data_IF_198307465042
#
_entry.id   IF_198307465042
#
_cell.length_a   1.000
_cell.length_b   1.000
_cell.length_c   1.000
_cell.angle_alpha   90.00
_cell.angle_beta   90.00
_cell.angle_gamma   90.00
#
_symmetry.space_group_name_H-M   'P 1'
#
loop_
_entity.id
_entity.type
_entity.pdbx_description
1 polymer ?
#
# COMPACT_ATOMS: atom_id res chain seq x y z
N UNK A 1 46.87 -19.08 22.56
CA UNK A 1 46.29 -19.03 20.93
C UNK A 1 45.37 -20.54 20.65
N UNK A 2 44.01 -20.54 20.50
CA UNK A 2 42.87 -21.21 20.16
C UNK A 2 42.38 -20.22 19.17
N UNK A 3 42.45 -20.65 17.68
CA UNK A 3 42.14 -19.88 16.76
C UNK A 3 40.31 -20.51 16.42
N UNK A 4 39.64 -20.14 16.68
CA UNK A 4 37.89 -20.46 16.09
C UNK A 4 38.02 -19.81 15.30
N UNK A 5 37.60 -20.42 14.22
CA UNK A 5 37.42 -20.45 12.52
C UNK A 5 35.67 -21.00 12.87
N UNK A 6 34.74 -19.93 12.79
CA UNK A 6 33.15 -20.34 12.71
C UNK A 6 33.10 -20.08 11.10
N UNK A 7 32.64 -20.35 9.85
CA UNK A 7 31.95 -20.40 8.96
C UNK A 7 30.09 -20.44 9.32
N UNK A 8 29.47 -19.32 9.37
CA UNK A 8 28.15 -19.30 9.16
C UNK A 8 27.51 -18.54 8.14
N UNK A 9 27.33 -19.59 7.05
CA UNK A 9 26.54 -18.57 5.96
C UNK A 9 24.71 -18.32 6.65
N UNK A 10 24.60 -17.37 6.44
CA UNK A 10 23.31 -17.10 6.75
C UNK A 10 22.59 -15.66 6.87
N UNK A 11 21.61 -15.26 6.01
CA UNK A 11 21.14 -14.14 5.72
C UNK A 11 20.85 -13.01 6.68
N UNK A 12 21.37 -12.29 6.49
CA UNK A 12 20.88 -11.18 7.46
C UNK A 12 19.81 -10.02 6.58
N UNK A 13 18.59 -10.19 7.91
CA UNK A 13 17.99 -8.74 7.46
C UNK A 13 18.69 -7.91 8.37
N UNK A 14 18.35 -7.15 7.33
CA UNK A 14 18.89 -5.27 7.26
C UNK A 14 17.10 -4.66 7.44
N UNK A 15 16.64 -4.28 8.68
CA UNK A 15 15.77 -3.44 9.55
C UNK A 15 16.19 -2.48 9.78
N UNK A 16 17.04 -1.30 8.60
CA UNK A 16 17.01 -0.03 8.84
C UNK A 16 15.77 1.17 8.91
N UNK A 17 15.82 0.94 10.09
CA UNK A 17 14.33 2.49 10.53
C UNK A 17 15.40 3.27 10.93
N UNK A 18 14.84 4.70 11.04
CA UNK A 18 15.62 5.69 11.16
C UNK A 18 16.21 5.85 12.44
N UNK A 19 17.07 6.10 12.53
CA UNK A 19 18.25 6.02 13.75
C UNK A 19 17.84 6.74 15.24
N UNK A 20 16.75 6.45 15.50
CA UNK A 20 17.03 6.83 16.65
C UNK A 20 18.27 6.63 17.94
N UNK A 21 18.70 8.00 18.14
CA UNK A 21 19.86 7.58 19.12
C UNK A 21 19.23 7.31 20.54
N UNK A 22 19.71 6.23 20.75
CA UNK A 22 19.66 5.71 21.98
C UNK A 22 20.44 5.63 23.01
N UNK A 23 20.31 6.42 24.16
CA UNK A 23 21.07 5.86 25.47
C UNK A 23 21.12 4.76 25.94
N UNK A 24 22.25 3.87 25.61
CA UNK A 24 21.76 2.49 25.94
C UNK A 24 23.40 2.10 26.88
N UNK A 25 23.39 1.22 28.17
CA UNK A 25 24.32 0.87 29.24
C UNK A 25 24.65 -0.64 28.79
N UNK A 26 25.40 -1.17 28.84
CA UNK A 26 26.08 -2.15 28.66
C UNK A 26 25.52 -2.75 30.30
N UNK A 27 25.77 -4.33 30.29
CA UNK A 27 25.76 -4.98 31.43
C UNK A 27 26.73 -4.83 32.18
N UNK A 28 26.67 -4.47 33.43
CA UNK A 28 27.90 -4.00 34.29
C UNK A 28 29.20 -2.64 33.41
N UNK A 29 28.61 -2.15 32.57
CA UNK A 29 29.51 -0.78 32.07
C UNK A 29 29.15 0.41 32.25
N UNK A 30 29.42 1.53 31.34
CA UNK A 30 29.13 2.82 31.99
C UNK A 30 27.98 3.23 30.52
N UNK A 31 26.67 3.90 30.81
CA UNK A 31 26.15 4.43 29.89
C UNK A 31 26.48 4.62 28.18
N UNK A 32 26.32 4.70 27.49
CA UNK A 32 26.60 5.33 26.03
C UNK A 32 25.75 5.46 25.45
N UNK A 33 25.99 6.57 24.39
CA UNK A 33 24.88 6.94 23.29
C UNK A 33 25.08 5.99 21.99
N UNK A 34 24.34 5.17 21.71
CA UNK A 34 24.74 4.70 20.18
C UNK A 34 23.32 5.21 19.52
N UNK A 35 23.72 4.98 17.78
CA UNK A 35 22.37 4.52 16.97
C UNK A 35 21.99 3.40 17.24
N UNK A 36 20.59 3.48 16.96
CA UNK A 36 20.01 2.11 16.73
C UNK A 36 19.60 2.06 15.62
N UNK A 37 20.56 0.34 14.59
CA UNK A 37 20.02 0.61 13.33
C UNK A 37 18.81 -0.15 13.15
N UNK A 38 19.29 -1.25 13.82
CA UNK A 38 18.35 -2.40 13.29
C UNK A 38 18.14 -3.09 14.63
N UNK A 39 17.17 -4.00 14.90
CA UNK A 39 16.73 -5.19 16.37
C UNK A 39 15.90 -6.16 15.40
N UNK A 40 16.68 -7.64 15.41
CA UNK A 40 15.77 -8.34 15.34
C UNK A 40 15.24 -9.39 16.84
N UNK A 41 13.93 -9.65 16.60
CA UNK A 41 13.19 -9.22 17.55
C UNK A 41 13.30 -11.20 17.87
N UNK A 42 13.02 -12.02 17.12
CA UNK A 42 13.27 -13.27 16.42
C UNK A 42 14.71 -13.97 17.15
N UNK A 43 15.96 -13.22 16.90
CA UNK A 43 17.10 -13.86 17.15
C UNK A 43 17.81 -13.18 18.33
N UNK A 44 16.85 -12.15 19.11
CA UNK A 44 17.38 -11.01 20.51
C UNK A 44 18.58 -10.78 20.02
N UNK A 45 18.75 -10.18 19.03
CA UNK A 45 20.02 -9.45 18.38
C UNK A 45 19.89 -8.06 18.42
N UNK A 46 21.01 -6.87 17.90
CA UNK A 46 20.48 -5.51 17.79
C UNK A 46 21.65 -5.30 17.35
N UNK A 47 21.64 -4.57 16.25
CA UNK A 47 22.52 -3.86 15.21
C UNK A 47 23.01 -2.16 16.11
N UNK A 48 23.61 -1.47 16.63
CA UNK A 48 23.94 -0.41 16.66
C UNK A 48 25.13 0.32 16.02
N UNK A 49 25.24 1.53 15.43
CA UNK A 49 26.11 2.70 15.69
C UNK A 49 26.68 3.30 16.46
N UNK A 50 28.26 2.76 16.71
CA UNK A 50 28.98 3.49 18.06
C UNK A 50 29.57 4.79 17.77
N UNK A 51 29.69 5.49 18.55
CA UNK A 51 30.38 7.32 18.18
C UNK A 51 31.48 7.00 17.29
N UNK A 52 32.10 5.76 17.05
CA UNK A 52 32.84 6.03 16.19
C UNK A 52 32.87 5.57 14.59
N UNK A 53 31.83 5.73 14.14
CA UNK A 53 30.88 5.36 13.07
C UNK A 53 30.72 3.69 12.91
N UNK A 54 31.30 2.76 13.24
CA UNK A 54 31.69 1.43 13.65
C UNK A 54 29.99 0.71 13.85
N UNK A 55 29.40 -0.11 12.94
CA UNK A 55 28.48 -0.91 13.19
C UNK A 55 28.74 -2.17 14.00
N UNK A 56 28.02 -2.32 15.11
CA UNK A 56 28.42 -3.32 15.63
C UNK A 56 27.16 -4.32 15.79
N UNK A 57 27.05 -5.29 15.60
CA UNK A 57 25.57 -6.67 16.08
C UNK A 57 26.41 -7.44 17.03
N UNK A 58 25.50 -7.70 18.02
CA UNK A 58 25.39 -9.08 19.22
C UNK A 58 23.88 -8.89 19.23
N UNK A 59 24.06 -10.23 20.35
CA UNK A 59 23.02 -10.44 21.74
C UNK A 59 22.27 -8.82 22.47
N UNK A 60 21.11 -9.06 22.44
CA UNK A 60 20.71 -7.54 23.26
C UNK A 60 20.60 -7.81 24.69
N UNK A 61 21.28 -9.03 25.18
CA UNK A 61 21.67 -9.63 26.21
C UNK A 61 23.36 -8.25 26.85
N UNK A 62 23.72 -8.10 25.72
CA UNK A 62 24.82 -7.41 25.78
C UNK A 62 24.42 -6.01 26.75
N UNK A 63 23.22 -5.74 27.03
CA UNK A 63 22.66 -4.59 27.33
C UNK A 63 22.27 -4.93 28.89
N UNK A 64 21.62 -3.69 29.59
CA UNK A 64 21.27 -4.08 30.86
C UNK A 64 19.69 -3.90 30.23
N UNK A 65 18.72 -4.47 31.40
CA UNK A 65 17.22 -4.61 31.57
C UNK A 65 16.72 -3.06 30.96
N UNK A 66 17.03 -2.35 31.10
CA UNK A 66 16.29 -0.94 30.77
C UNK A 66 16.57 -0.66 29.59
N UNK A 67 17.89 -0.61 29.01
CA UNK A 67 18.39 -0.92 27.46
C UNK A 67 17.57 -1.50 26.81
N UNK A 68 17.49 -2.90 26.96
CA UNK A 68 16.70 -4.08 26.48
C UNK A 68 15.43 -3.53 26.13
N UNK A 69 14.61 -3.05 27.16
CA UNK A 69 13.33 -2.27 26.66
C UNK A 69 13.69 -1.64 25.48
N UNK A 70 14.05 -0.33 25.62
CA UNK A 70 14.40 0.53 25.13
C UNK A 70 14.45 0.39 23.43
N UNK A 71 15.80 -0.90 23.39
CA UNK A 71 15.74 -1.63 22.22
C UNK A 71 14.68 -1.97 21.39
N UNK A 72 13.96 -2.83 22.29
CA UNK A 72 12.79 -3.48 22.16
C UNK A 72 11.85 -2.55 21.69
N UNK A 73 11.46 -1.16 22.37
CA UNK A 73 10.59 -0.24 22.12
C UNK A 73 10.85 -0.10 20.52
N UNK A 74 12.14 0.77 20.54
CA UNK A 74 12.63 1.22 19.03
C UNK A 74 12.46 0.16 17.68
N UNK A 75 12.40 -1.18 18.26
CA UNK A 75 12.18 -2.42 17.26
C UNK A 75 10.44 -1.88 16.91
N UNK A 76 9.78 -1.67 17.84
CA UNK A 76 8.35 -1.31 17.52
C UNK A 76 7.89 -0.13 17.11
N UNK A 77 9.02 0.49 16.35
CA UNK A 77 8.71 2.19 15.79
C UNK A 77 8.01 2.53 14.65
N UNK A 78 6.12 1.90 15.36
CA UNK A 78 5.31 3.23 15.65
C UNK A 78 4.44 2.76 16.16
N UNK A 79 4.34 3.81 17.38
CA UNK A 79 3.03 3.07 18.33
C UNK A 79 1.92 3.31 18.06
N UNK A 80 1.93 2.16 17.20
CA UNK A 80 0.25 1.73 17.33
C UNK A 80 -0.37 1.26 18.69
N UNK A 81 -0.57 2.63 19.49
CA UNK A 81 -1.70 1.73 20.33
C UNK A 81 -2.59 2.24 20.25
N UNK A 82 -3.76 1.70 20.72
CA UNK A 82 -5.28 1.88 20.22
C UNK A 82 -5.65 3.32 20.22
N UNK A 83 -5.13 3.59 21.11
CA UNK A 83 -5.20 5.47 21.59
C UNK A 83 -5.01 6.25 20.11
N UNK A 84 -3.90 5.96 19.17
CA UNK A 84 -3.58 6.62 17.44
C UNK A 84 -3.14 5.29 16.46
N UNK A 85 -4.16 4.60 16.04
CA UNK A 85 -3.82 4.07 15.11
C UNK A 85 -3.58 4.53 14.31
N UNK A 86 -2.90 3.81 12.75
CA UNK A 86 -1.87 4.33 11.55
C UNK A 86 -2.75 5.22 10.99
N UNK A 87 -4.16 4.88 10.94
CA UNK A 87 -5.45 5.21 9.47
C UNK A 87 -5.63 6.13 10.44
N UNK A 88 -5.74 6.92 11.37
CA UNK A 88 -6.39 7.57 11.87
C UNK A 88 -6.80 8.97 11.05
N UNK A 89 -5.50 8.95 10.27
CA UNK A 89 -5.88 10.69 9.17
C UNK A 89 -6.89 10.52 8.46
N UNK A 90 -7.24 9.60 7.97
CA UNK A 90 -8.10 9.28 7.34
C UNK A 90 -9.42 8.86 7.77
N UNK A 91 -9.52 8.70 8.67
CA UNK A 91 -11.28 9.00 9.51
C UNK A 91 -12.09 9.77 8.93
N UNK A 92 -13.25 9.78 9.10
CA UNK A 92 -13.82 11.00 8.41
C UNK A 92 -13.75 11.28 7.29
N UNK A 93 -12.46 11.30 6.44
CA UNK A 93 -12.57 11.91 5.19
C UNK A 93 -12.79 10.84 3.98
N UNK A 94 -12.69 11.53 3.07
CA UNK A 94 -13.00 10.53 1.54
C UNK A 94 -11.62 10.92 0.44
N UNK A 95 -11.80 10.28 -0.66
CA UNK A 95 -11.25 10.61 -1.66
C UNK A 95 -11.58 9.83 -3.10
N UNK A 96 -10.61 10.26 -4.05
CA UNK A 96 -11.34 10.07 -5.45
C UNK A 96 -9.52 9.37 -5.81
N UNK A 97 -10.08 8.07 -6.50
CA UNK A 97 -8.89 7.59 -7.22
C UNK A 97 -9.16 6.94 -8.65
N UNK A 98 -8.48 6.78 -9.60
CA UNK A 98 -8.28 6.09 -11.10
C UNK A 98 -7.24 5.37 -11.15
N UNK A 99 -7.47 4.85 -12.39
CA UNK A 99 -6.34 4.11 -13.16
C UNK A 99 -5.62 5.11 -14.20
N UNK A 100 -4.55 4.49 -14.89
CA UNK A 100 -4.06 4.92 -15.62
C UNK A 100 -2.88 3.73 -16.24
N UNK A 101 -2.94 3.78 -17.65
CA UNK A 101 -2.00 2.83 -18.16
C UNK A 101 -0.82 2.54 -17.76
N UNK A 102 -0.30 1.65 -17.38
CA UNK A 102 1.72 1.37 -17.58
C UNK A 102 1.61 0.72 -19.09
N UNK A 103 3.62 0.30 -18.46
CA UNK A 103 3.37 0.20 -20.03
C UNK A 103 4.31 1.77 -21.19
N UNK A 104 4.96 0.64 -22.03
CA UNK A 104 4.67 1.80 -23.27
C UNK A 104 3.72 2.38 -23.91
N UNK A 105 2.98 2.78 -23.27
CA UNK A 105 1.46 3.41 -23.39
C UNK A 105 1.58 4.68 -24.32
N UNK A 106 0.99 5.12 -25.22
CA UNK A 106 1.32 6.26 -25.98
C UNK A 106 0.55 7.45 -24.80
N UNK A 107 -0.46 7.07 -24.01
CA UNK A 107 -1.27 7.93 -23.21
C UNK A 107 -0.51 8.19 -22.22
N UNK A 108 1.01 7.30 -21.44
CA UNK A 108 1.46 7.48 -20.83
C UNK A 108 2.47 8.30 -20.94
N UNK A 109 2.69 8.49 -21.89
CA UNK A 109 4.00 9.35 -22.50
C UNK A 109 3.25 10.97 -22.39
N UNK A 110 1.66 11.10 -22.26
CA UNK A 110 1.47 12.25 -22.89
C UNK A 110 0.54 13.07 -21.89
N UNK A 111 0.09 12.04 -20.59
CA UNK A 111 -0.57 12.24 -19.67
C UNK A 111 0.07 13.68 -19.23
N UNK A 112 -1.24 14.47 -19.09
CA UNK A 112 -1.30 16.28 -18.28
C UNK A 112 -1.11 15.83 -16.88
N UNK A 113 -0.67 15.87 -15.59
CA UNK A 113 -0.13 15.59 -14.46
C UNK A 113 -0.93 16.64 -14.09
N UNK A 114 -0.75 17.95 -14.28
CA UNK A 114 -1.03 19.66 -13.94
C UNK A 114 -2.96 19.52 -13.92
N UNK A 115 -3.36 19.85 -15.60
CA UNK A 115 -4.24 19.62 -15.66
C UNK A 115 -5.48 18.16 -14.89
N UNK A 116 -4.85 17.29 -13.87
CA UNK A 116 -5.60 16.09 -13.62
C UNK A 116 -5.61 16.75 -11.76
N UNK A 117 -4.67 17.68 -11.39
CA UNK A 117 -4.38 18.36 -10.30
C UNK A 117 -5.46 19.08 -9.71
N UNK A 118 -5.46 20.42 -11.21
CA UNK A 118 -6.23 21.30 -11.00
C UNK A 118 -7.91 20.70 -11.26
N UNK A 119 -8.08 19.59 -12.10
CA UNK A 119 -9.47 18.40 -11.73
C UNK A 119 -9.84 18.39 -10.27
N UNK A 120 -9.65 17.82 -9.69
CA UNK A 120 -9.40 17.39 -8.49
C UNK A 120 -9.46 18.39 -7.22
N UNK A 121 -9.03 19.79 -7.42
CA UNK A 121 -9.07 20.76 -6.56
C UNK A 121 -10.83 21.26 -7.12
N UNK A 122 -11.15 21.11 -7.74
CA UNK A 122 -12.76 21.46 -7.78
C UNK A 122 -13.42 20.56 -7.47
N UNK A 123 -13.49 19.79 -6.50
CA UNK A 123 -14.08 18.76 -5.87
C UNK A 123 -14.02 19.18 -4.36
N UNK A 124 -15.04 19.73 -3.90
CA UNK A 124 -14.89 19.89 -2.56
C UNK A 124 -14.68 19.21 -1.39
N UNK A 125 -13.80 18.82 -0.55
CA UNK A 125 -13.84 17.92 0.80
C UNK A 125 -13.02 16.43 0.42
N UNK A 126 -12.36 16.72 -0.79
CA UNK A 126 -11.25 15.55 -1.18
C UNK A 126 -9.84 15.86 -0.35
N UNK A 127 -9.49 14.99 0.83
CA UNK A 127 -8.36 14.84 0.81
C UNK A 127 -7.28 14.35 0.85
N UNK A 128 -7.69 12.92 -0.07
CA UNK A 128 -6.56 11.99 -0.59
C UNK A 128 -6.93 11.37 -2.24
N UNK A 129 -5.81 11.26 -2.89
CA UNK A 129 -6.05 10.41 -4.40
C UNK A 129 -5.74 8.92 -4.07
N UNK A 130 -6.10 8.10 -5.08
CA UNK A 130 -5.79 6.77 -4.61
C UNK A 130 -5.54 6.51 -6.69
N UNK A 131 -4.10 6.43 -6.95
CA UNK A 131 -3.63 5.90 -8.35
C UNK A 131 -2.63 5.20 -8.41
N UNK A 132 -2.62 4.61 -9.30
CA UNK A 132 -2.15 2.64 -9.96
C UNK A 132 -0.42 2.90 -9.95
N UNK A 133 0.42 2.53 -9.41
CA UNK A 133 1.51 1.43 -9.87
C UNK A 133 1.31 0.01 -11.26
N UNK A 134 0.70 -0.53 -10.47
CA UNK A 134 0.27 -1.87 -11.79
C UNK A 134 -0.61 -1.41 -12.38
N UNK A 135 -0.83 -2.33 -13.20
CA UNK A 135 -2.71 -2.15 -14.50
C UNK A 135 -3.71 -2.34 -13.44
N UNK A 136 -4.77 -1.74 -13.83
CA UNK A 136 -5.86 -2.74 -12.77
C UNK A 136 -6.11 -3.59 -12.90
N UNK A 137 -6.10 -4.44 -11.89
CA UNK A 137 -6.72 -6.52 -12.32
C UNK A 137 -5.23 -6.88 -12.77
N UNK A 138 -4.04 -6.00 -13.61
CA UNK A 138 -2.90 -6.54 -13.97
C UNK A 138 -1.97 -6.42 -13.69
N UNK A 139 -0.97 -7.36 -12.84
CA UNK A 139 0.17 -7.17 -12.37
C UNK A 139 1.43 -7.03 -13.78
N UNK A 140 1.19 -7.56 -14.73
CA UNK A 140 2.04 -7.30 -16.29
C UNK A 140 2.52 -6.16 -16.62
N UNK A 141 2.18 -5.07 -16.40
CA UNK A 141 2.28 -3.78 -16.80
C UNK A 141 2.16 -2.10 -15.46
N UNK A 142 3.51 -1.76 -15.76
CA UNK A 142 3.31 -0.24 -14.50
C UNK A 142 3.68 0.96 -15.25
N UNK A 143 3.01 1.76 -14.18
CA UNK A 143 3.10 3.79 -14.76
C UNK A 143 4.26 4.50 -14.56
N UNK A 144 5.84 3.46 -13.93
CA UNK A 144 6.57 3.86 -13.59
C UNK A 144 7.85 2.81 -13.97
N UNK A 145 9.35 3.22 -14.48
CA UNK A 145 10.26 2.41 -14.79
C UNK A 145 10.70 1.53 -14.14
N UNK A 146 11.20 0.28 -14.15
CA UNK A 146 11.66 -0.63 -13.26
C UNK A 146 12.41 -1.82 -14.27
N UNK A 147 14.17 -1.45 -13.44
CA UNK A 147 15.05 -1.91 -14.56
C UNK A 147 15.05 -3.34 -14.91
N UNK A 148 14.32 -4.48 -13.78
CA UNK A 148 14.36 -5.38 -13.59
C UNK A 148 13.66 -5.85 -14.92
N UNK A 149 11.96 -5.54 -14.67
CA UNK A 149 10.50 -5.55 -15.26
C UNK A 149 11.19 -5.17 -16.83
N UNK A 150 11.47 -3.83 -17.23
CA UNK A 150 12.12 -3.20 -18.43
C UNK A 150 12.66 -4.20 -19.25
N UNK A 151 13.86 -5.11 -18.39
CA UNK A 151 14.92 -5.63 -19.04
C UNK A 151 14.36 -6.81 -19.54
N UNK A 152 13.49 -7.63 -18.93
CA UNK A 152 13.17 -9.27 -19.43
C UNK A 152 11.81 -9.46 -20.08
N UNK A 153 10.90 -8.13 -19.71
CA UNK A 153 9.35 -8.02 -20.90
C UNK A 153 9.50 -6.15 -21.46
N UNK A 154 10.46 -6.02 -22.28
CA UNK A 154 10.28 -4.45 -22.93
C UNK A 154 8.68 -3.92 -23.22
N UNK A 155 8.45 -2.67 -22.66
CA UNK A 155 7.10 -2.33 -22.55
C UNK A 155 6.37 -2.26 -21.45
N UNK A 156 6.53 -3.61 -20.52
CA UNK A 156 6.09 -3.83 -19.29
C UNK A 156 5.67 -2.20 -18.49
N UNK A 157 6.93 -1.34 -18.71
CA UNK A 157 7.01 -0.07 -17.67
C UNK A 157 6.91 1.03 -18.56
N UNK A 158 6.59 2.22 -18.01
CA UNK A 158 6.64 3.76 -18.49
C UNK A 158 7.87 3.89 -19.05
N UNK A 159 8.64 4.41 -19.78
CA UNK A 159 9.37 5.27 -19.36
C UNK A 159 9.63 6.44 -18.85
N UNK A 160 8.60 7.11 -18.89
CA UNK A 160 8.42 8.46 -18.02
C UNK A 160 7.61 7.88 -16.54
N UNK A 161 8.32 8.11 -15.69
CA UNK A 161 8.32 8.09 -14.45
C UNK A 161 6.50 8.71 -13.88
N UNK A 162 5.88 7.91 -14.26
CA UNK A 162 4.34 9.22 -14.23
C UNK A 162 3.81 8.99 -12.94
N UNK A 163 4.16 7.91 -11.79
CA UNK A 163 3.97 7.29 -10.96
C UNK A 163 4.45 8.64 -10.18
N UNK A 164 5.58 9.00 -10.27
CA UNK A 164 6.43 10.02 -8.98
C UNK A 164 5.52 11.08 -9.37
N UNK A 165 5.74 11.59 -11.03
CA UNK A 165 5.03 13.24 -11.61
C UNK A 165 4.07 13.19 -10.47
N UNK A 166 3.06 12.39 -10.72
CA UNK A 166 1.30 11.99 -9.89
C UNK A 166 1.48 12.66 -8.74
N UNK A 167 2.05 11.57 -7.72
CA UNK A 167 2.38 11.51 -6.20
C UNK A 167 3.38 12.80 -6.18
N UNK A 168 4.38 13.68 -6.23
CA UNK A 168 5.11 14.82 -6.31
C UNK A 168 3.80 15.74 -6.37
N UNK A 169 2.79 16.01 -7.99
CA UNK A 169 2.20 16.75 -8.04
C UNK A 169 0.83 17.06 -6.69
N UNK A 170 0.17 15.91 -6.36
CA UNK A 170 -0.71 15.49 -5.56
C UNK A 170 -0.27 16.36 -4.35
N UNK A 171 0.88 15.80 -3.81
CA UNK A 171 1.38 15.84 -2.20
C UNK A 171 1.97 17.74 -2.40
N UNK A 172 2.68 17.75 -3.88
CA UNK A 172 2.44 19.69 -3.66
C UNK A 172 0.66 20.60 -3.10
N UNK A 173 0.26 19.40 -3.68
CA UNK A 173 -1.63 20.49 -4.14
C UNK A 173 -2.21 20.09 -2.39
N UNK A 174 -1.42 19.49 -1.23
CA UNK A 174 -1.76 19.20 -0.22
C UNK A 174 -2.19 17.73 -0.13
N UNK A 175 -3.24 17.11 -1.19
CA UNK A 175 -3.48 15.75 -1.06
C UNK A 175 -2.62 14.41 -0.61
N UNK A 176 -2.76 13.83 0.69
CA UNK A 176 -2.50 12.38 1.04
C UNK A 176 -2.55 11.02 -0.33
N UNK A 177 -1.10 10.45 -0.62
CA UNK A 177 -1.43 9.60 -2.18
C UNK A 177 -1.24 8.11 -1.41
N UNK A 178 -2.57 7.71 -2.04
CA UNK A 178 -2.87 5.84 -1.60
C UNK A 178 -2.44 5.39 -3.29
N UNK A 179 -2.21 3.99 -3.13
CA UNK A 179 -1.92 3.06 -4.18
C UNK A 179 -1.82 2.05 -4.68
N UNK A 180 -2.60 1.96 -5.52
CA UNK A 180 -2.90 0.52 -6.37
C UNK A 180 -1.83 -0.33 -6.89
N UNK A 181 -2.07 -1.60 -5.76
CA UNK A 181 -1.27 -2.57 -6.68
C UNK A 181 -1.51 -3.85 -6.97
N UNK A 182 -1.55 -4.68 -8.16
CA UNK A 182 -2.26 -6.10 -8.44
C UNK A 182 -0.86 -6.89 -7.67
N UNK A 183 -1.09 -8.06 -6.65
CA UNK A 183 -0.44 -8.78 -5.92
C UNK A 183 -0.18 -10.18 -7.11
N UNK A 184 -0.72 -9.97 -7.78
CA UNK A 184 -0.51 -11.38 -8.91
C UNK A 184 0.66 -11.30 -9.75
N UNK A 185 0.65 -9.78 -9.41
CA UNK A 185 2.58 -9.94 -10.28
C UNK A 185 2.88 -10.28 -12.03
N UNK A 186 4.00 -10.32 -12.60
CA UNK A 186 4.09 -10.49 -13.37
C UNK A 186 4.16 -11.97 -13.78
N UNK A 187 4.38 -12.82 -12.53
CA UNK A 187 3.67 -14.20 -12.40
C UNK A 187 1.99 -14.22 -13.15
N UNK A 188 0.95 -13.24 -13.12
CA UNK A 188 -0.41 -13.36 -13.41
C UNK A 188 -1.25 -14.69 -12.56
N UNK A 189 -0.47 -14.75 -11.29
CA UNK A 189 -0.83 -15.95 -10.75
C UNK A 189 -2.51 -15.76 -10.24
N UNK A 190 -3.08 -14.70 -10.35
CA UNK A 190 -4.58 -14.82 -10.51
C UNK A 190 -5.59 -14.92 -11.91
N UNK A 191 -5.00 -14.20 -12.77
CA UNK A 191 -5.54 -14.39 -14.11
C UNK A 191 -5.00 -15.25 -14.85
N UNK A 192 -4.28 -15.96 -14.75
CA UNK A 192 -3.28 -16.55 -15.82
C UNK A 192 -2.77 -15.58 -16.82
N UNK A 193 -2.03 -16.92 -17.99
CA UNK A 193 -0.82 -15.62 -18.93
C UNK A 193 -1.42 -15.24 -20.19
N UNK A 194 -2.70 -15.56 -19.87
CA UNK A 194 -3.94 -15.02 -21.11
C UNK A 194 -4.83 -14.17 -21.05
N UNK A 195 -4.31 -13.14 -19.86
CA UNK A 195 -4.58 -11.96 -19.44
C UNK A 195 -3.50 -11.07 -19.91
N UNK A 196 -3.20 -9.49 -19.68
CA UNK A 196 -2.70 -8.51 -19.85
C UNK A 196 -0.90 -8.78 -21.53
N UNK A 197 0.11 -8.90 -20.81
CA UNK A 197 1.13 -8.81 -21.94
C UNK A 197 1.51 -10.40 -22.73
N UNK A 198 0.29 -11.44 -22.15
CA UNK A 198 0.46 -12.69 -22.76
C UNK A 198 1.42 -13.63 -22.06
N UNK A 199 1.42 -15.07 -22.97
CA UNK A 199 2.42 -15.89 -22.11
C UNK A 199 3.50 -16.13 -22.01
N UNK A 200 4.00 -15.38 -23.10
CA UNK A 200 5.46 -14.84 -23.38
C UNK A 200 6.33 -14.01 -22.02
N UNK A 201 5.27 -13.17 -21.90
CA UNK A 201 5.82 -11.97 -20.59
C UNK A 201 5.60 -13.06 -19.03
N UNK A 202 5.15 -13.96 -18.74
CA UNK A 202 5.26 -14.59 -17.97
C UNK A 202 6.24 -15.57 -17.78
N UNK A 203 6.21 -16.04 -18.81
CA UNK A 203 7.47 -17.23 -19.00
C UNK A 203 9.04 -16.75 -18.42
N UNK A 204 8.86 -14.83 -19.49
CA UNK A 204 10.00 -13.94 -19.06
C UNK A 204 10.37 -14.16 -17.88
N UNK A 205 9.38 -13.50 -16.78
CA UNK A 205 9.38 -13.36 -15.42
C UNK A 205 10.13 -14.77 -14.36
N UNK A 206 9.24 -15.81 -14.87
CA UNK A 206 9.37 -16.98 -14.16
C UNK A 206 11.33 -17.62 -14.47
N UNK A 207 11.36 -17.61 -16.22
CA UNK A 207 12.45 -18.13 -15.89
C UNK A 207 14.06 -16.95 -15.33
N UNK A 208 13.53 -15.54 -15.52
CA UNK A 208 14.18 -14.69 -14.74
C UNK A 208 14.33 -14.67 -12.90
N UNK A 209 13.30 -15.03 -12.41
CA UNK A 209 12.96 -16.06 -11.20
C UNK A 209 13.86 -17.25 -10.78
N UNK A 210 13.80 -18.43 -11.60
CA UNK A 210 14.32 -19.23 -11.59
C UNK A 210 15.88 -19.30 -11.88
N UNK A 211 16.25 -18.44 -12.43
CA UNK A 211 18.28 -17.73 -12.29
C UNK A 211 18.33 -17.29 -10.98
N UNK A 212 17.72 -15.90 -10.70
CA UNK A 212 17.82 -15.67 -9.55
C UNK A 212 17.60 -16.21 -8.01
N UNK A 213 16.75 -17.28 -8.14
CA UNK A 213 16.38 -17.70 -6.47
C UNK A 213 16.01 -19.02 -6.85
N UNK A 214 16.31 -19.78 -8.15
CA UNK A 214 16.84 -21.02 -8.49
C UNK A 214 15.32 -22.23 -7.80
N UNK A 215 14.69 -21.89 -8.29
CA UNK A 215 13.07 -21.86 -7.91
C UNK A 215 11.99 -21.24 -8.63
N UNK A 216 11.12 -21.15 -9.74
CA UNK A 216 10.32 -20.80 -9.91
C UNK A 216 8.65 -20.94 -9.29
N UNK A 217 8.76 -21.60 -8.64
CA UNK A 217 7.21 -22.46 -8.01
C UNK A 217 6.15 -20.65 -7.47
N UNK A 218 5.11 -21.33 -6.95
CA UNK A 218 3.93 -20.32 -6.81
C UNK A 218 4.91 -19.54 -5.12
N UNK A 219 5.45 -19.92 -4.28
CA UNK A 219 5.91 -19.12 -3.57
C UNK A 219 7.29 -18.45 -3.71
N UNK A 220 7.72 -18.87 -4.06
CA UNK A 220 9.00 -17.98 -4.61
C UNK A 220 8.65 -17.10 -5.46
N UNK A 221 7.98 -17.21 -6.70
CA UNK A 221 7.24 -16.14 -7.54
C UNK A 221 6.83 -14.84 -6.41
N UNK A 222 5.72 -15.30 -5.19
CA UNK A 222 5.50 -14.69 -4.84
C UNK A 222 6.37 -13.89 -3.87
N UNK A 223 7.77 -14.19 -3.17
CA UNK A 223 8.73 -13.53 -2.78
C UNK A 223 9.50 -12.68 -3.67
N UNK A 224 9.84 -13.22 -4.81
CA UNK A 224 10.17 -12.76 -5.60
C UNK A 224 9.20 -10.81 -6.31
N UNK A 225 8.41 -11.07 -6.39
CA UNK A 225 7.15 -10.09 -6.57
C UNK A 225 7.62 -8.93 -5.35
N UNK A 226 7.66 -9.43 -3.85
CA UNK A 226 7.60 -8.18 -2.64
C UNK A 226 9.36 -8.14 -3.11
N UNK A 227 10.02 -8.63 -2.94
CA UNK A 227 11.43 -8.52 -3.00
C UNK A 227 12.14 -7.64 -4.06
N UNK A 228 11.78 -7.74 -5.16
CA UNK A 228 12.22 -6.79 -6.38
C UNK A 228 11.18 -6.18 -6.96
N UNK A 229 9.94 -6.10 -6.88
CA UNK A 229 8.96 -5.30 -7.20
C UNK A 229 8.36 -3.84 -6.43
N UNK A 230 8.11 -4.61 -5.26
CA UNK A 230 7.25 -4.11 -4.11
C UNK A 230 8.40 -3.12 -3.44
N UNK A 231 9.27 -4.05 -2.58
CA UNK A 231 10.26 -3.31 -2.68
C UNK A 231 10.78 -2.00 -3.40
N UNK A 232 11.16 -1.87 -4.29
CA UNK A 232 12.07 -0.79 -5.02
C UNK A 232 11.22 0.05 -5.13
N UNK A 233 9.68 -0.39 -5.70
CA UNK A 233 8.66 1.35 -5.76
C UNK A 233 8.79 2.07 -4.27
N UNK A 234 8.79 0.85 -3.32
CA UNK A 234 8.35 1.18 -1.63
C UNK A 234 9.88 2.13 -1.41
N UNK A 235 11.12 2.00 -1.70
CA UNK A 235 12.15 2.33 -1.48
C UNK A 235 12.24 3.68 -2.21
N UNK A 236 11.76 3.82 -3.74
CA UNK A 236 12.29 5.36 -4.32
C UNK A 236 11.02 6.00 -4.29
N UNK A 237 9.83 5.49 -3.76
CA UNK A 237 8.97 6.82 -3.76
C UNK A 237 8.80 6.99 -1.78
N UNK A 238 8.96 6.10 -1.32
CA UNK A 238 9.21 6.36 0.68
C UNK A 238 7.68 7.18 1.12
N UNK A 239 8.28 8.35 1.29
CA UNK A 239 7.32 9.29 2.03
C UNK A 239 6.47 10.02 0.92
N UNK A 240 6.70 9.81 -0.39
CA UNK A 240 5.78 10.09 -1.43
C UNK A 240 4.09 9.41 -1.70
N UNK A 241 4.71 8.08 -0.52
CA UNK A 241 3.31 7.54 -0.60
C UNK A 241 2.85 7.14 0.85
N UNK A 242 1.65 7.70 0.86
CA UNK A 242 0.76 7.55 2.39
C UNK A 242 -0.12 6.60 2.23
N UNK A 243 0.22 5.36 1.28
CA UNK A 243 -0.57 4.42 1.80
C UNK A 243 -0.67 3.71 0.23
N UNK A 244 -1.52 1.83 0.69
CA UNK A 244 -1.09 0.98 -0.47
C UNK A 244 -2.61 0.12 0.19
N UNK A 245 -2.97 0.33 -1.43
CA UNK A 245 -4.09 -0.78 -1.73
C UNK A 245 -3.48 -1.92 -2.61
N UNK A 246 -3.40 -3.10 -2.20
CA UNK A 246 -3.48 -4.66 -2.86
C UNK A 246 -4.37 -5.29 -3.06
N UNK A 247 -4.70 -4.91 -4.76
CA UNK A 247 -5.30 -6.02 -5.06
C UNK A 247 -4.96 -7.61 -5.12
N UNK A 248 -5.89 -8.41 -5.23
CA UNK A 248 -5.63 -9.94 -5.46
C UNK A 248 -4.94 -10.54 -4.10
N UNK A 249 -4.57 -9.77 -2.93
CA UNK A 249 -3.77 -10.04 -2.36
C UNK A 249 -3.43 -11.37 -1.50
N UNK A 250 -4.41 -12.66 -1.39
CA UNK A 250 -3.92 -13.85 -1.68
C UNK A 250 -3.30 -14.45 -2.35
N UNK A 251 -2.81 -14.10 -3.29
CA UNK A 251 -2.17 -14.27 -4.56
C UNK A 251 -0.23 -13.53 -4.66
N UNK A 252 -0.62 -12.65 -3.52
CA UNK A 252 0.97 -12.10 -3.12
C UNK A 252 1.79 -13.07 -1.70
N UNK A 253 2.70 -12.46 -1.02
CA UNK A 253 3.20 -12.77 -0.05
C UNK A 253 3.09 -11.85 0.91
N UNK A 254 1.50 -11.84 1.47
CA UNK A 254 1.04 -10.38 2.83
C UNK A 254 2.51 -10.02 3.99
N UNK A 255 2.74 -10.78 4.21
CA UNK A 255 3.96 -10.80 5.08
C UNK A 255 5.68 -9.84 4.73
N UNK A 256 5.88 -10.50 3.52
CA UNK A 256 6.74 -10.05 2.76
C UNK A 256 6.02 -8.74 2.23
N UNK A 257 5.37 -8.50 1.41
CA UNK A 257 4.62 -7.32 1.10
C UNK A 257 4.42 -5.91 2.12
N UNK A 258 4.23 -6.31 3.57
CA UNK A 258 4.07 -5.79 4.71
C UNK A 258 5.61 -5.22 4.92
N UNK A 259 6.35 -6.22 5.19
CA UNK A 259 7.93 -5.79 5.56
C UNK A 259 8.39 -5.08 4.92
N UNK A 260 7.95 -4.66 3.20
CA UNK A 260 9.05 -4.45 2.50
C UNK A 260 8.21 -2.41 2.53
N UNK A 261 7.07 -2.72 2.53
CA UNK A 261 6.41 -1.18 2.29
C UNK A 261 6.95 -0.30 3.75
N UNK A 262 6.77 -1.15 4.70
CA UNK A 262 6.97 -0.73 6.40
C UNK A 262 8.47 -0.46 6.59
N UNK A 263 9.41 -1.19 6.10
CA UNK A 263 10.81 -0.51 5.95
C UNK A 263 10.94 0.74 5.21
N UNK A 264 10.34 0.85 4.06
CA UNK A 264 10.56 2.00 3.53
C UNK A 264 9.96 2.84 3.62
N UNK A 265 8.97 3.06 4.31
CA UNK A 265 7.75 4.32 5.13
C UNK A 265 6.67 3.36 6.14
N UNK A 266 7.77 3.55 7.52
CA UNK A 266 6.42 3.15 8.46
C UNK A 266 5.58 4.01 8.91
N UNK A 267 5.37 4.95 8.14
CA UNK A 267 4.31 5.76 8.20
C UNK A 267 2.77 5.22 6.70
N UNK A 268 3.44 4.74 6.25
CA UNK A 268 2.52 4.09 4.92
C UNK A 268 1.20 3.22 5.51
N UNK A 269 0.09 3.54 5.27
CA UNK A 269 -1.32 2.74 5.78
C UNK A 269 -1.44 1.47 4.54
N UNK A 270 -1.63 0.34 5.03
CA UNK A 270 -2.04 -0.21 4.05
C UNK A 270 -3.28 -1.32 4.36
N UNK A 271 -3.95 -1.61 2.82
CA UNK A 271 -4.77 -2.61 2.59
C UNK A 271 -4.82 -3.46 2.13
N UNK A 272 -5.35 -4.72 2.37
CA UNK A 272 -5.12 -5.81 1.52
C UNK A 272 -5.97 -6.68 1.19
N UNK A 273 -6.76 -6.59 -0.16
CA UNK A 273 -7.84 -7.53 -0.78
C UNK A 273 -7.68 -8.99 -0.66
N UNK A 274 -7.62 -9.47 0.21
CA UNK A 274 -8.25 -11.11 0.91
C UNK A 274 -9.24 -11.18 1.64
N UNK A 275 -10.09 -10.72 1.86
CA UNK A 275 -11.13 -11.10 2.37
C UNK A 275 -12.17 -10.92 2.18
N UNK A 276 -13.47 -11.17 3.08
CA UNK A 276 -14.87 -11.41 2.32
C UNK A 276 -14.86 -9.91 1.61
N UNK A 277 -15.54 -10.08 0.15
CA UNK A 277 -16.26 -8.85 -0.35
C UNK A 277 -17.70 -8.67 0.07
N UNK A 278 -18.00 -7.17 -0.21
CA UNK A 278 -19.24 -6.78 0.31
C UNK A 278 -19.19 -6.38 1.74
N UNK A 279 -18.74 -6.86 2.66
CA UNK A 279 -18.39 -6.44 4.28
C UNK A 279 -17.16 -4.86 4.81
N UNK A 280 -17.00 -4.60 5.49
CA UNK A 280 -16.33 -4.08 5.93
C UNK A 280 -15.76 -4.46 7.48
N UNK A 281 -14.54 -5.65 7.51
CA UNK A 281 -13.94 -6.39 8.46
C UNK A 281 -12.51 -6.25 8.26
N UNK A 282 -11.83 -6.49 9.68
CA UNK A 282 -10.13 -6.39 9.57
C UNK A 282 -10.08 -7.73 9.12
N UNK A 283 -9.66 -8.48 8.21
CA UNK A 283 -9.09 -9.31 7.82
C UNK A 283 -7.88 -9.81 7.65
N UNK A 284 -6.83 -9.35 7.79
CA UNK A 284 -5.06 -9.02 7.88
C UNK A 284 -5.12 -8.38 9.42
N UNK A 285 -5.02 -8.76 10.60
CA UNK A 285 -5.10 -7.80 11.56
C UNK A 285 -3.61 -7.56 12.00
N UNK A 286 -2.86 -8.57 11.30
CA UNK A 286 -1.14 -8.23 11.97
C UNK A 286 -0.58 -7.34 10.72
N UNK A 287 -1.27 -7.19 9.64
CA UNK A 287 -0.52 -6.25 8.19
C UNK A 287 -1.52 -5.31 7.74
N UNK A 288 -2.66 -5.23 7.97
CA UNK A 288 -3.60 -4.23 7.35
C UNK A 288 -3.99 -2.81 8.53
N UNK A 289 -4.05 -1.61 8.33
CA UNK A 289 -4.39 -0.51 8.82
C UNK A 289 -5.57 0.14 8.62
N UNK A 290 -6.30 -0.25 7.37
CA UNK A 290 -7.76 -0.03 6.96
C UNK A 290 -8.24 -1.45 6.06
N UNK A 291 -9.37 -0.77 5.84
CA UNK A 291 -10.03 -2.47 5.33
C UNK A 291 -10.19 -2.11 3.59
N UNK A 292 -10.12 -3.48 3.19
CA UNK A 292 -10.27 -3.18 1.64
C UNK A 292 -11.03 -2.60 0.88
N UNK A 293 -12.74 -2.34 1.44
CA UNK A 293 -13.53 -1.94 1.25
C UNK A 293 -14.28 -1.97 -0.03
N UNK A 294 -14.00 -3.55 -0.85
CA UNK A 294 -14.43 -3.79 -2.10
C UNK A 294 -16.09 -4.41 -1.79
N UNK A 295 -16.66 -3.87 -2.56
CA UNK A 295 -18.20 -4.21 -2.60
C UNK A 295 -18.51 -5.51 -3.01
N UNK A 296 -19.67 -6.06 -2.68
CA UNK A 296 -19.52 -7.23 -3.71
C UNK A 296 -19.54 -7.10 -4.95
N UNK A 297 -19.28 -8.39 -5.69
CA UNK A 297 -18.26 -8.25 -6.91
C UNK A 297 -19.49 -7.36 -8.42
N UNK A 298 -19.57 -6.19 -8.76
CA UNK A 298 -20.08 -5.75 -10.08
C UNK A 298 -21.11 -6.42 -10.81
N UNK A 299 -20.26 -7.72 -11.26
CA UNK A 299 -21.36 -8.62 -12.21
C UNK A 299 -22.37 -9.36 -11.18
N UNK A 300 -22.60 -9.44 -9.83
CA UNK A 300 -23.58 -10.52 -9.47
C UNK A 300 -24.54 -8.65 -9.00
N UNK A 301 -23.86 -7.61 -8.50
CA UNK A 301 -25.08 -6.33 -7.96
C UNK A 301 -24.06 -5.34 -8.56
N UNK A 302 -24.85 -3.92 -8.98
CA UNK A 302 -24.20 -2.59 -9.16
C UNK A 302 -23.65 -2.62 -7.06
N UNK A 303 -23.04 -1.27 -7.22
CA UNK A 303 -22.36 -0.53 -6.02
C UNK A 303 -22.99 0.07 -5.05
N UNK A 304 -23.99 0.43 -5.47
CA UNK A 304 -25.40 1.09 -4.88
C UNK A 304 -26.38 -0.19 -4.51
N UNK A 305 -26.39 -1.55 -4.32
CA UNK A 305 -27.15 -2.26 -4.07
C UNK A 305 -27.35 -2.17 -2.89
N UNK A 306 -28.25 -2.02 -1.88
CA UNK A 306 -28.54 -2.50 -0.70
C UNK A 306 -27.88 -4.27 -0.52
N UNK A 307 -27.62 -5.05 -1.02
CA UNK A 307 -26.32 -5.72 -0.31
C UNK A 307 -25.26 -5.43 0.03
N UNK A 308 -25.21 -4.36 -0.22
CA UNK A 308 -23.49 -3.54 0.33
C UNK A 308 -24.12 -2.69 1.36
N UNK A 309 -25.47 -2.97 1.39
CA UNK A 309 -25.16 -1.63 3.10
C UNK A 309 -24.96 -2.25 4.25
N UNK A 310 -24.40 -3.42 4.00
CA UNK A 310 -24.11 -4.42 5.37
C UNK A 310 -22.37 -3.84 5.25
N UNK A 311 -21.89 -3.12 4.58
CA UNK A 311 -20.65 -2.57 4.66
C UNK A 311 -20.36 -1.23 5.73
N UNK A 312 -21.55 -0.27 4.82
CA UNK A 312 -22.26 0.94 5.96
C UNK A 312 -22.24 0.01 7.56
N UNK A 313 -23.26 -0.34 7.39
CA UNK A 313 -24.18 -0.75 8.99
C UNK A 313 -22.59 -1.28 9.74
N UNK A 314 -21.15 -2.38 9.18
CA UNK A 314 -20.60 -2.83 10.05
C UNK A 314 -19.62 -1.79 10.18
N UNK A 315 -19.24 -0.24 10.00
CA UNK A 315 -18.43 0.67 10.16
C UNK A 315 -19.52 1.66 10.83
N UNK A 316 -20.22 1.82 10.89
CA UNK A 316 -21.10 2.61 12.36
C UNK A 316 -21.51 1.38 12.91
N UNK A 317 -21.36 0.25 13.29
CA UNK A 317 -21.22 -0.71 14.61
C UNK A 317 -19.89 -0.38 15.81
N UNK A 318 -18.84 0.46 14.95
CA UNK A 318 -17.62 0.52 15.35
C UNK A 318 -17.38 1.66 16.16
N UNK A 319 -16.51 2.08 17.36
CA UNK A 319 -17.11 2.82 18.11
C UNK A 319 -16.16 4.02 17.80
N UNK A 320 -15.36 4.07 16.79
CA UNK A 320 -14.85 5.35 16.34
C UNK A 320 -14.24 5.16 14.46
N UNK A 321 -14.97 4.10 13.74
CA UNK A 321 -14.84 3.72 12.50
C UNK A 321 -13.75 2.65 12.63
N UNK A 322 -13.03 1.97 13.32
CA UNK A 322 -11.90 1.16 13.76
C UNK A 322 -12.87 -0.24 13.94
N UNK A 323 -12.59 -1.18 12.65
CA UNK A 323 -12.76 -2.42 13.15
C UNK A 323 -11.60 -3.12 13.79
N UNK A 324 -12.13 -3.51 15.02
CA UNK A 324 -11.34 -4.69 15.69
C UNK A 324 -11.41 -6.36 15.90
N UNK A 325 -10.21 -6.78 15.47
CA UNK A 325 -9.90 -8.12 15.64
C UNK A 325 -8.61 -8.76 16.26
N UNK A 326 -8.51 -9.43 17.36
CA UNK A 326 -7.44 -10.18 17.85
C UNK A 326 -6.30 -8.83 19.02
N UNK A 327 -7.25 -7.70 18.99
CA UNK A 327 -6.82 -6.71 19.20
C UNK A 327 -5.97 -5.77 18.42
N UNK A 328 -6.10 -5.80 17.11
CA UNK A 328 -5.80 -4.92 16.08
C UNK A 328 -7.01 -4.19 15.33
N UNK A 329 -6.59 -2.89 15.37
CA UNK A 329 -7.77 -1.77 14.80
C UNK A 329 -7.07 -1.57 13.38
N UNK A 330 -8.29 -1.91 12.50
CA UNK A 330 -8.33 -1.08 10.79
C UNK A 330 -9.27 -0.57 10.49
N UNK A 331 -8.83 0.41 9.87
CA UNK A 331 -10.23 1.94 9.45
C UNK A 331 -11.22 1.26 8.73
N UNK A 332 -12.25 1.06 8.71
CA UNK A 332 -13.51 1.13 8.23
C UNK A 332 -13.08 1.81 7.08
N UNK A 333 -13.00 0.86 5.85
CA UNK A 333 -12.48 2.20 4.79
C UNK A 333 -14.11 1.28 3.29
N UNK A 334 -14.65 2.22 2.56
CA UNK A 334 -15.63 1.86 1.63
C UNK A 334 -14.69 2.55 0.55
N UNK A 335 -14.27 1.45 -0.34
CA UNK A 335 -13.77 1.61 -2.01
C UNK A 335 -14.81 1.38 -3.26
N UNK A 336 -15.58 2.73 -3.73
CA UNK A 336 -16.72 2.41 -4.27
C UNK A 336 -16.31 2.73 -5.50
N UNK A 337 -16.71 1.69 -6.54
CA UNK A 337 -16.99 2.44 -8.40
C UNK A 337 -17.63 3.22 -7.94
N UNK A 338 -17.99 4.10 -8.63
CA UNK A 338 -19.29 5.35 -9.08
C UNK A 338 -20.24 4.58 -10.26
N UNK A 339 -19.53 4.45 -11.34
CA UNK A 339 -20.36 3.89 -12.42
C UNK A 339 -20.09 1.95 -12.77
N UNK A 340 -20.97 1.48 -13.56
CA UNK A 340 -21.14 0.15 -13.65
C UNK A 340 -19.88 -0.90 -13.81
N UNK A 341 -18.48 -0.30 -13.90
CA UNK A 341 -17.34 -0.89 -13.94
C UNK A 341 -16.54 -0.23 -12.80
N UNK A 342 -15.45 -0.67 -12.64
CA UNK A 342 -14.50 0.20 -11.82
C UNK A 342 -13.85 1.15 -12.82
N UNK A 343 -13.02 0.89 -13.87
CA UNK A 343 -12.09 1.82 -14.58
C UNK A 343 -12.49 2.13 -16.05
N UNK A 344 -14.01 2.03 -15.85
CA UNK A 344 -14.76 2.49 -17.35
C UNK A 344 -16.49 2.54 -16.89
N UNK A 345 -17.39 2.43 -17.38
CA UNK A 345 -18.87 2.27 -17.63
C UNK A 345 -19.63 3.69 -18.15
N UNK A 346 -20.29 3.45 -18.63
CA UNK A 346 -21.59 4.43 -18.85
C UNK A 346 -21.93 5.43 -18.21
N UNK A 347 -22.80 4.68 -17.31
CA UNK A 347 -23.66 5.60 -15.79
C UNK A 347 -23.25 5.32 -14.79
N UNK A 348 -23.55 6.12 -14.14
CA UNK A 348 -23.62 6.31 -12.38
C UNK A 348 -24.50 5.52 -11.78
N UNK A 349 -24.47 4.57 -11.21
CA UNK A 349 -24.87 3.36 -10.67
C UNK A 349 -25.65 4.28 -9.20
N UNK A 350 -25.10 5.32 -8.86
CA UNK A 350 -25.81 5.53 -7.25
C UNK A 350 -26.67 6.72 -7.94
N UNK A 351 -27.94 6.25 -6.99
CA UNK A 351 -28.99 7.67 -6.82
C UNK A 351 -28.16 8.89 -5.78
N UNK A 352 -28.15 9.81 -5.97
CA UNK A 352 -27.35 10.93 -5.40
C UNK A 352 -27.69 11.07 -4.04
N UNK A 353 -28.94 10.56 -3.75
CA UNK A 353 -29.58 10.86 -2.23
C UNK A 353 -28.40 9.68 -1.08
N UNK A 354 -28.88 8.72 -2.14
CA UNK A 354 -28.20 7.38 -1.50
C UNK A 354 -27.00 7.56 -1.08
N UNK A 355 -25.98 8.14 -1.95
CA UNK A 355 -24.23 8.39 -2.19
C UNK A 355 -24.00 9.14 -0.78
N UNK A 356 -25.70 10.63 -0.62
CA UNK A 356 -24.54 11.48 0.68
C UNK A 356 -25.32 10.62 2.03
N UNK A 357 -26.23 10.10 1.82
CA UNK A 357 -26.99 9.10 2.93
C UNK A 357 -25.85 8.01 3.25
N UNK A 358 -25.27 7.34 2.29
CA UNK A 358 -23.89 6.34 2.58
C UNK A 358 -23.04 6.66 3.51
N UNK A 359 -22.24 7.82 2.53
CA UNK A 359 -20.83 8.61 2.91
C UNK A 359 -21.02 9.60 4.41
N UNK A 360 -22.30 10.27 4.57
CA UNK A 360 -22.40 10.74 5.59
C UNK A 360 -22.65 9.78 6.77
N UNK A 361 -23.43 8.43 6.75
CA UNK A 361 -23.35 7.61 8.01
C UNK A 361 -22.00 7.43 8.23
N UNK A 362 -20.80 6.73 6.94
CA UNK A 362 -19.52 5.93 7.11
C UNK A 362 -18.49 7.21 7.71
N UNK A 363 -18.38 8.40 7.10
CA UNK A 363 -17.68 9.39 7.73
C UNK A 363 -17.71 9.68 9.16
N UNK A 364 -19.67 10.20 9.78
CA UNK A 364 -20.04 10.26 10.81
C UNK A 364 -19.56 9.45 11.82
N UNK A 365 -19.12 8.07 11.35
CA UNK A 365 -18.89 6.57 12.25
C UNK A 365 -17.58 6.33 12.54
N UNK A 366 -16.90 7.70 11.72
CA UNK A 366 -15.21 7.49 11.57
C UNK A 366 -14.29 6.90 10.68
N UNK A 367 -15.62 6.23 9.96
CA UNK A 367 -14.55 5.29 8.67
C UNK A 367 -14.30 6.17 7.81
N UNK A 368 -13.81 5.54 6.34
CA UNK A 368 -13.21 6.34 5.04
C UNK A 368 -14.02 6.01 3.75
N UNK A 369 -13.84 6.95 2.59
CA UNK A 369 -14.66 6.81 1.69
C UNK A 369 -13.49 7.05 0.56
N UNK A 370 -13.68 5.51 -0.51
CA UNK A 370 -12.99 6.18 -1.90
C UNK A 370 -13.86 5.93 -2.99
N UNK A 371 -13.97 6.64 -3.50
CA UNK A 371 -14.62 6.87 -4.82
C UNK A 371 -13.75 6.58 -6.33
N UNK A 372 -13.74 5.00 -6.95
CA UNK A 372 -13.23 5.14 -7.93
C UNK A 372 -14.22 5.26 -8.93
N UNK A 373 -13.27 6.19 -10.59
CA UNK A 373 -13.78 7.06 -11.08
C UNK A 373 -13.19 6.62 -12.43
N UNK A 374 -13.82 6.59 -13.61
CA UNK A 374 -13.38 6.29 -15.21
C UNK A 374 -12.11 7.41 -14.95
N UNK A 375 -11.09 7.35 -16.03
CA UNK A 375 -9.82 8.02 -16.64
C UNK A 375 -9.94 8.09 -17.82
N UNK A 376 -10.06 9.37 -18.73
CA UNK A 376 -10.30 9.05 -20.12
C UNK A 376 -8.41 10.14 -20.73
N UNK A 377 -7.33 8.35 -20.46
CA UNK A 377 -6.57 8.80 -21.10
C UNK A 377 -5.73 9.62 -22.26
N UNK A 378 -6.77 9.89 -23.15
CA UNK A 378 -6.31 10.77 -24.41
C UNK A 378 -6.67 12.09 -24.03
N UNK A 379 -7.54 12.47 -23.20
CA UNK A 379 -7.79 13.89 -22.44
C UNK A 379 -6.95 14.35 -21.00
N UNK A 380 -6.55 13.08 -20.62
CA UNK A 380 -5.68 13.55 -19.38
C UNK A 380 -6.48 14.12 -17.95
N UNK A 381 -8.44 13.35 -18.45
CA UNK A 381 -9.00 14.06 -17.74
C UNK A 381 -10.19 12.71 -16.73
N UNK A 382 -10.13 12.88 -15.39
CA UNK A 382 -11.06 12.58 -14.82
C UNK A 382 -12.45 12.56 -15.85
N UNK A 383 -13.13 11.45 -15.67
CA UNK A 383 -14.56 11.47 -16.36
C UNK A 383 -15.36 12.74 -15.79
N UNK A 384 -15.79 13.33 -17.03
CA UNK A 384 -16.52 14.87 -16.56
C UNK A 384 -17.45 14.91 -15.66
N UNK A 385 -18.94 13.51 -16.28
CA UNK A 385 -20.01 12.92 -15.34
C UNK A 385 -19.71 12.67 -13.99
N UNK A 386 -18.16 12.14 -13.75
CA UNK A 386 -17.81 11.71 -12.29
C UNK A 386 -17.56 12.26 -11.37
N UNK A 387 -16.67 13.48 -11.82
CA UNK A 387 -16.22 15.00 -11.21
C UNK A 387 -17.41 15.57 -11.01
N UNK A 388 -18.72 15.61 -11.79
CA UNK A 388 -19.49 16.87 -11.49
C UNK A 388 -20.92 15.62 -10.41
N UNK A 389 -20.83 14.58 -10.55
CA UNK A 389 -21.21 13.80 -9.38
C UNK A 389 -20.53 14.46 -8.26
N UNK A 390 -18.98 14.43 -8.18
CA UNK A 390 -18.47 14.05 -7.10
C UNK A 390 -18.49 15.62 -6.37
N UNK A 391 -18.48 16.68 -7.19
CA UNK A 391 -18.60 17.94 -6.66
C UNK A 391 -20.11 18.18 -5.92
N UNK A 392 -21.07 17.92 -6.36
CA UNK A 392 -22.75 17.75 -5.91
C UNK A 392 -22.93 16.67 -4.38
N UNK A 393 -22.19 15.42 -4.42
CA UNK A 393 -21.65 15.07 -3.12
C UNK A 393 -20.94 15.94 -2.28
N UNK A 394 -19.68 16.01 -2.82
CA UNK A 394 -18.78 17.31 -1.83
C UNK A 394 -19.62 18.50 -1.49
N UNK A 395 -20.11 18.73 -2.10
CA UNK A 395 -21.20 20.00 -1.49
C UNK A 395 -22.16 20.17 -0.04
N UNK A 396 -22.66 17.74 -0.73
CA UNK A 396 -23.31 18.37 0.55
C UNK A 396 -22.92 17.75 1.80
N UNK A 397 -21.58 17.39 1.56
CA UNK A 397 -21.10 16.98 3.03
C UNK A 397 -19.94 17.58 3.62
N UNK A 398 -20.39 18.96 3.12
CA UNK A 398 -19.90 20.12 4.05
C UNK A 398 -20.17 20.33 5.42
#
# INVERSE_FOLDING_TARGET
>A
MKTWLLFCIGWLLCLTGHADVVRLTSTGGEPCEVEVVSVDITRQTVTVNSRNKRLMTGPISWFDEESQKKIQQSAHGVESSMEHPAAQWMSGKWGIGWRVSGGDDKYSKNLNVKHLVEQVKTIPGISYVLFNLSNGADGSKYTAPHSVLSKINPGSCSERDLFDELATAFQAAGYKVLVYMATEGPAKLKHGPTHGMGPGSVENWKAWVQQQYGSDDVGTLKKAYAEVIVREFAQRYGTKIDGWWFDHASFGNIELIHREITQANPKAIVAFNSGKLGVTENSNPDYEDFTLGHPTPLRRVPASSKNNLRMVTSIEATENGFCMKDGKASLGHMFMPMKNKWNSGKDIVWPEEQAVEWMQRVLKAGGAWTWNVPFHEATSEINPEAVDFAKRLGARLQ
#
